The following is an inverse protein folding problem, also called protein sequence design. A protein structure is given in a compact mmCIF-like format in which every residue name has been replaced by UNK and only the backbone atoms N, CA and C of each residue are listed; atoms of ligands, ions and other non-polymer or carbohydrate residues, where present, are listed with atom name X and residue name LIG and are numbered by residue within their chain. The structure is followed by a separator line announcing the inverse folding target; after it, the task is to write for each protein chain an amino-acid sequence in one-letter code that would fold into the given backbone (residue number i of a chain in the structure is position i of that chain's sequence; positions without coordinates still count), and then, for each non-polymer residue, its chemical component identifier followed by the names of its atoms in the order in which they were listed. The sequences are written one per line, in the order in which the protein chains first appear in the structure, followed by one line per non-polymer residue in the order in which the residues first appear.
data_IF_231764599287
#
_entry.id   IF_231764599287
#
_cell.length_a   1.000
_cell.length_b   1.000
_cell.length_c   1.000
_cell.angle_alpha   90.00
_cell.angle_beta   90.00
_cell.angle_gamma   90.00
#
_symmetry.space_group_name_H-M   'P 1'
#
loop_
_entity.id
_entity.type
_entity.pdbx_description
1 polymer ?
#
# COMPACT_ATOMS: atom_id res chain seq x y z
N UNK A 1 -36.15 11.11 -66.90
CA UNK A 1 -35.81 10.77 -65.22
C UNK A 1 -35.88 9.68 -64.84
N UNK A 2 -34.62 9.04 -64.39
CA UNK A 2 -34.50 7.17 -64.13
C UNK A 2 -35.32 6.86 -63.10
N UNK A 3 -35.84 5.56 -62.45
CA UNK A 3 -35.37 4.61 -61.63
C UNK A 3 -35.88 3.40 -61.82
N UNK A 4 -34.58 2.42 -61.87
CA UNK A 4 -34.44 1.30 -62.10
C UNK A 4 -34.47 0.76 -60.88
N UNK A 5 -35.17 -0.23 -60.53
CA UNK A 5 -34.95 -1.21 -59.49
C UNK A 5 -34.46 -2.66 -59.83
N UNK A 6 -33.36 -2.77 -59.35
CA UNK A 6 -32.16 -4.10 -60.00
C UNK A 6 -32.55 -5.04 -59.04
N UNK A 7 -32.34 -6.47 -59.28
CA UNK A 7 -33.12 -7.54 -58.75
C UNK A 7 -32.06 -8.22 -57.95
N UNK A 8 -32.27 -8.61 -57.06
CA UNK A 8 -31.66 -9.53 -55.91
C UNK A 8 -30.58 -10.74 -56.36
N UNK A 9 -29.25 -10.83 -56.12
CA UNK A 9 -28.80 -11.94 -56.23
C UNK A 9 -27.35 -11.51 -55.96
N UNK A 10 -26.93 -12.05 -54.54
CA UNK A 10 -25.44 -11.96 -53.95
C UNK A 10 -24.94 -13.35 -54.15
N UNK A 11 -24.11 -13.95 -54.27
CA UNK A 11 -23.15 -15.14 -54.82
C UNK A 11 -22.06 -14.48 -53.79
N UNK A 12 -21.65 -15.28 -52.83
CA UNK A 12 -20.56 -15.41 -52.40
C UNK A 12 -19.33 -15.40 -52.86
N UNK A 13 -18.56 -14.44 -52.69
CA UNK A 13 -17.24 -14.53 -53.52
C UNK A 13 -15.57 -14.98 -52.14
N UNK A 14 -15.57 -15.47 -51.40
CA UNK A 14 -14.42 -15.51 -50.20
C UNK A 14 -13.18 -15.29 -51.31
N UNK A 15 -12.24 -14.13 -50.46
CA UNK A 15 -11.42 -13.14 -50.88
C UNK A 15 -10.77 -13.52 -49.73
N UNK A 16 -9.66 -14.75 -49.35
CA UNK A 16 -8.83 -14.12 -48.57
C UNK A 16 -7.51 -13.72 -48.80
N UNK A 17 -7.15 -13.09 -48.09
CA UNK A 17 -5.90 -12.59 -48.13
C UNK A 17 -5.68 -11.14 -47.04
N UNK A 18 -5.75 -11.16 -45.91
CA UNK A 18 -4.74 -10.07 -45.18
C UNK A 18 -4.13 -10.01 -43.68
N UNK A 19 -2.77 -9.99 -44.35
CA UNK A 19 -1.55 -9.55 -43.39
C UNK A 19 -1.67 -9.77 -42.18
N UNK A 20 -0.63 -10.53 -41.06
CA UNK A 20 -0.26 -9.55 -39.98
C UNK A 20 -0.04 -8.49 -39.72
N UNK A 21 -0.54 -8.08 -37.99
CA UNK A 21 -0.10 -6.88 -38.05
C UNK A 21 -1.60 -6.07 -37.53
N UNK A 22 -2.66 -6.26 -36.01
CA UNK A 22 -3.08 -5.32 -35.46
C UNK A 22 -2.30 -5.40 -33.87
N UNK A 23 -1.84 -4.34 -34.14
CA UNK A 23 -1.45 -3.56 -32.50
C UNK A 23 -2.22 -3.87 -31.63
N UNK A 24 -2.02 -4.72 -30.56
CA UNK A 24 -2.47 -4.21 -29.59
C UNK A 24 -2.01 -3.01 -28.70
N UNK A 25 -3.14 -2.26 -28.83
CA UNK A 25 -2.45 -1.21 -28.20
C UNK A 25 -2.30 -0.80 -26.48
N UNK A 26 -0.86 -0.22 -26.33
CA UNK A 26 -0.59 -0.21 -25.47
C UNK A 26 -0.69 -0.84 -23.94
N UNK A 27 -0.11 -2.09 -23.48
CA UNK A 27 0.27 -2.65 -22.49
C UNK A 27 1.69 -2.60 -22.64
N UNK A 28 2.31 -1.18 -22.72
CA UNK A 28 3.43 -0.35 -21.89
C UNK A 28 3.07 -0.82 -20.26
N UNK A 29 3.49 -2.23 -19.85
CA UNK A 29 3.74 -2.21 -18.78
C UNK A 29 4.93 -1.90 -18.71
N UNK A 30 5.15 -0.82 -17.93
CA UNK A 30 5.92 -0.51 -17.21
C UNK A 30 6.96 -1.59 -16.57
N UNK A 31 7.63 -1.59 -17.04
CA UNK A 31 8.81 -3.19 -16.24
C UNK A 31 8.59 -2.64 -14.87
N UNK A 32 7.65 -3.02 -14.06
CA UNK A 32 7.65 -2.85 -12.38
C UNK A 32 8.28 -3.29 -11.97
N UNK A 33 8.77 -2.49 -11.31
CA UNK A 33 9.91 -2.51 -10.34
C UNK A 33 10.42 -3.32 -9.48
N UNK A 34 11.19 -4.39 -9.91
CA UNK A 34 11.31 -5.90 -8.58
C UNK A 34 11.44 -4.65 -7.07
N UNK A 35 10.20 -4.27 -6.94
CA UNK A 35 9.79 -3.79 -5.55
C UNK A 35 9.98 -5.21 -4.51
N UNK A 36 10.59 -5.69 -3.69
CA UNK A 36 10.55 -6.01 -2.94
C UNK A 36 9.35 -6.44 -2.31
N UNK A 37 9.08 -8.20 -2.54
CA UNK A 37 7.48 -8.43 -2.51
C UNK A 37 7.32 -8.59 -1.05
N UNK A 38 6.35 -7.27 -0.57
CA UNK A 38 5.98 -7.06 0.66
C UNK A 38 5.10 -8.62 1.03
N UNK A 39 5.58 -9.13 1.71
CA UNK A 39 4.85 -10.39 2.21
C UNK A 39 3.75 -9.62 3.57
N UNK A 40 4.02 -8.97 4.01
CA UNK A 40 3.42 -8.21 5.06
C UNK A 40 2.27 -7.18 4.55
N UNK A 41 1.71 -6.49 5.64
CA UNK A 41 0.34 -5.12 5.11
C UNK A 41 1.45 -3.63 4.68
N UNK A 42 0.93 -3.88 3.64
CA UNK A 42 0.89 -2.36 2.75
C UNK A 42 0.40 -1.23 3.57
N UNK A 43 1.18 -0.32 4.08
CA UNK A 43 0.64 1.14 4.49
C UNK A 43 1.00 2.18 3.45
N UNK A 44 0.03 2.77 3.26
CA UNK A 44 0.34 4.11 2.35
C UNK A 44 0.22 4.99 3.67
N UNK A 45 1.06 5.84 3.28
CA UNK A 45 1.20 6.88 4.41
C UNK A 45 0.79 8.25 4.14
N UNK A 46 0.03 8.70 3.19
CA UNK A 46 -0.27 10.11 2.50
C UNK A 46 -0.71 11.41 3.17
N UNK A 47 0.56 11.88 3.96
CA UNK A 47 0.54 12.87 3.45
C UNK A 47 0.03 14.05 4.96
N UNK A 48 -0.52 13.81 5.74
CA UNK A 48 -0.43 14.80 7.19
C UNK A 48 -1.06 13.33 8.61
N UNK A 49 -1.90 12.63 8.60
CA UNK A 49 -2.30 12.17 9.70
C UNK A 49 -2.85 10.49 9.92
N UNK A 50 -2.15 10.06 10.50
CA UNK A 50 -2.50 8.35 11.50
C UNK A 50 -3.23 7.65 10.79
N UNK A 51 -2.49 6.55 10.52
CA UNK A 51 -3.12 5.18 9.99
C UNK A 51 -2.85 3.86 11.11
N UNK A 52 -3.98 3.60 11.49
CA UNK A 52 -4.07 2.51 12.31
C UNK A 52 -3.20 1.32 11.69
N UNK A 53 -2.32 0.33 12.48
CA UNK A 53 -1.40 -0.75 12.56
C UNK A 53 -2.33 -1.74 12.12
N UNK A 54 -2.88 -2.03 13.11
CA UNK A 54 -4.05 -2.88 13.23
C UNK A 54 -5.31 -2.67 12.64
N UNK A 55 -6.19 -3.69 12.22
CA UNK A 55 -7.56 -3.01 11.88
C UNK A 55 -8.22 -3.32 13.42
N UNK A 56 -9.29 -2.60 13.81
CA UNK A 56 -9.91 -2.25 14.85
C UNK A 56 -8.98 -2.31 15.98
N UNK A 57 -7.49 -1.88 16.06
CA UNK A 57 -7.07 -1.24 17.10
C UNK A 57 -6.96 0.12 17.01
N UNK A 58 -7.31 0.81 17.76
CA UNK A 58 -7.16 2.47 17.13
C UNK A 58 -6.22 3.15 17.97
N UNK A 59 -5.73 2.37 18.81
CA UNK A 59 -4.69 3.42 19.69
C UNK A 59 -2.75 2.80 19.38
N UNK A 60 -2.97 2.61 18.40
CA UNK A 60 -1.25 1.59 17.32
C UNK A 60 -1.06 2.40 16.32
N UNK A 61 -0.78 3.42 16.21
CA UNK A 61 -1.04 4.44 14.45
C UNK A 61 0.60 4.25 14.52
N UNK A 62 0.33 4.47 13.17
CA UNK A 62 1.67 4.76 12.16
C UNK A 62 1.53 6.14 11.32
N UNK A 63 2.66 7.47 11.76
CA UNK A 63 2.75 8.10 10.91
C UNK A 63 3.79 8.77 10.05
N UNK A 64 3.56 8.69 8.77
CA UNK A 64 4.66 9.09 7.89
C UNK A 64 4.92 10.49 7.89
N UNK A 65 6.19 10.73 7.89
CA UNK A 65 6.74 12.50 7.61
C UNK A 65 7.20 12.23 6.27
N UNK A 66 6.78 13.44 5.54
CA UNK A 66 7.78 14.58 4.61
C UNK A 66 8.63 13.31 3.80
N UNK A 67 8.44 12.63 2.72
CA UNK A 67 8.82 12.24 1.81
C UNK A 67 10.27 13.61 1.52
N UNK A 68 11.69 13.21 1.73
CA UNK A 68 12.21 13.74 1.05
C UNK A 68 13.55 13.35 0.52
N UNK A 69 14.53 14.12 -0.33
CA UNK A 69 16.01 13.44 -0.76
C UNK A 69 16.97 14.37 0.25
N UNK A 70 17.99 13.32 0.04
CA UNK A 70 18.99 14.00 0.55
C UNK A 70 19.86 13.08 -0.39
N UNK A 71 21.25 14.12 -0.81
CA UNK A 71 22.13 13.42 -1.46
C UNK A 71 21.39 12.65 -2.91
N UNK A 72 19.84 12.70 -3.54
CA UNK A 72 20.07 12.05 -4.41
C UNK A 72 19.08 10.68 -3.85
N UNK A 73 19.19 10.13 -2.47
CA UNK A 73 18.82 9.40 -2.20
C UNK A 73 17.09 9.41 -1.24
N UNK A 74 16.09 8.97 -1.48
CA UNK A 74 14.58 8.88 -1.52
C UNK A 74 14.69 8.72 -0.13
N UNK A 75 14.00 9.38 0.74
CA UNK A 75 13.81 8.85 2.33
C UNK A 75 12.59 9.50 3.16
N UNK A 76 12.00 8.98 3.66
CA UNK A 76 10.95 9.21 4.96
C UNK A 76 10.86 8.68 6.41
N UNK A 77 10.63 10.02 7.24
CA UNK A 77 9.95 9.75 8.52
C UNK A 77 9.09 8.38 9.16
N UNK A 78 9.13 7.87 9.52
CA UNK A 78 8.28 6.99 10.58
C UNK A 78 8.66 7.16 11.64
N UNK A 79 6.89 7.51 12.32
CA UNK A 79 6.71 6.85 13.64
C UNK A 79 5.50 6.34 13.76
N UNK A 80 5.98 5.88 15.18
CA UNK A 80 5.02 4.32 15.66
C UNK A 80 5.19 4.57 16.73
N UNK A 81 3.45 4.81 17.56
CA UNK A 81 3.21 4.58 18.59
C UNK A 81 2.20 4.77 19.40
N UNK A 82 2.29 4.02 20.34
CA UNK A 82 0.96 4.10 21.08
C UNK A 82 0.00 5.47 22.12
N UNK A 83 -1.21 5.40 21.53
CA UNK A 83 -2.06 6.46 22.11
C UNK A 83 -3.25 6.01 22.80
N UNK A 84 -3.40 6.87 24.06
CA UNK A 84 -4.39 7.16 24.77
C UNK A 84 -3.75 6.16 26.05
N UNK A 85 -3.39 6.38 26.69
CA UNK A 85 -2.46 5.27 28.08
C UNK A 85 -1.61 6.26 28.64
N UNK A 86 -1.29 5.95 29.40
CA UNK A 86 -0.10 6.56 30.65
C UNK A 86 1.46 5.56 30.63
N UNK A 87 0.86 4.70 30.36
CA UNK A 87 1.77 3.30 30.74
C UNK A 87 2.02 2.89 29.04
N UNK A 88 2.52 3.72 28.10
CA UNK A 88 2.45 3.36 26.46
C UNK A 88 4.07 2.52 26.59
N UNK A 89 4.35 1.89 25.71
CA UNK A 89 5.50 0.77 25.48
C UNK A 89 6.08 1.61 24.60
N UNK A 90 7.66 1.24 24.32
CA UNK A 90 8.36 2.11 23.26
C UNK A 90 7.71 2.39 21.85
N UNK A 91 8.19 3.65 21.58
CA UNK A 91 7.49 4.36 20.17
C UNK A 91 8.94 3.98 18.99
N UNK A 92 8.51 4.18 17.83
CA UNK A 92 9.60 3.92 16.85
C UNK A 92 9.49 5.70 16.09
N UNK A 93 11.21 6.00 15.92
CA UNK A 93 11.09 7.28 15.31
C UNK A 93 12.45 7.19 14.61
N UNK A 94 11.84 6.91 13.25
CA UNK A 94 13.09 6.77 12.05
C UNK A 94 12.93 7.59 11.21
N UNK A 95 14.24 7.50 10.54
CA UNK A 95 14.33 7.82 9.19
C UNK A 95 14.88 7.07 8.28
N UNK A 96 13.92 6.19 7.19
CA UNK A 96 13.93 5.46 6.34
C UNK A 96 14.85 5.84 5.26
N UNK A 97 15.91 5.26 4.17
CA UNK A 97 15.86 5.39 3.12
C UNK A 97 15.47 4.55 2.07
N UNK A 98 14.89 4.62 0.93
CA UNK A 98 14.39 3.44 0.11
C UNK A 98 14.81 2.03 0.46
N UNK A 99 14.55 1.44 0.92
CA UNK A 99 14.56 -0.31 1.41
C UNK A 99 15.51 -0.42 2.24
N UNK A 100 15.26 0.71 3.03
CA UNK A 100 15.72 0.27 4.53
C UNK A 100 14.64 -0.06 5.32
N UNK A 101 14.57 -0.88 6.23
CA UNK A 101 13.75 -1.11 7.37
C UNK A 101 14.15 -0.84 9.01
N UNK A 102 13.09 -0.38 9.83
CA UNK A 102 13.20 -0.74 11.12
C UNK A 102 12.51 -1.29 11.89
N UNK A 103 12.80 -2.01 12.84
CA UNK A 103 12.22 -2.69 13.63
C UNK A 103 11.69 -1.85 15.20
N UNK A 104 10.32 -2.14 15.99
CA UNK A 104 9.67 -2.12 16.96
C UNK A 104 9.35 -3.29 17.42
N UNK A 105 9.97 -3.54 18.95
CA UNK A 105 10.34 -4.50 19.38
C UNK A 105 8.68 -5.07 19.65
N UNK A 106 8.22 -6.27 19.62
CA UNK A 106 7.12 -6.94 19.93
C UNK A 106 5.94 -6.13 19.33
N UNK A 107 5.95 -5.38 17.62
CA UNK A 107 5.21 -4.68 17.16
C UNK A 107 5.65 -5.38 15.83
N UNK A 108 6.92 -4.91 15.21
CA UNK A 108 7.10 -5.68 13.97
C UNK A 108 7.94 -5.13 13.36
N UNK A 109 8.58 -4.69 11.84
CA UNK A 109 9.45 -4.24 11.03
C UNK A 109 8.53 -3.40 10.10
N UNK A 110 9.37 -2.40 9.40
CA UNK A 110 8.75 -1.05 8.68
C UNK A 110 9.73 -0.80 7.53
N UNK A 111 9.64 -1.64 6.23
CA UNK A 111 10.38 -1.34 5.80
C UNK A 111 9.90 -0.15 4.65
N UNK A 112 10.51 0.70 3.96
CA UNK A 112 9.87 1.84 3.24
C UNK A 112 10.41 1.31 1.75
N UNK A 113 8.87 0.96 1.03
CA UNK A 113 9.35 0.12 -0.60
C UNK A 113 9.13 0.83 -1.49
N UNK A 114 8.13 2.15 -1.27
CA UNK A 114 7.58 3.20 -2.16
C UNK A 114 7.70 4.51 -2.28
N UNK A 115 8.86 4.76 -2.66
CA UNK A 115 8.82 6.69 -3.02
C UNK A 115 9.27 6.86 -4.56
N UNK A 116 8.74 7.17 -5.65
CA UNK A 116 9.07 7.25 -7.26
C UNK A 116 9.64 8.68 -7.22
N UNK A 117 10.08 9.01 -7.60
CA UNK A 117 10.16 10.53 -8.18
C UNK A 117 9.72 11.14 -9.07
N UNK A 118 8.81 12.38 -8.70
CA UNK A 118 7.87 12.94 -9.25
C UNK A 118 8.39 13.41 -11.05
N UNK A 119 8.25 13.08 -11.57
CA UNK A 119 8.43 13.16 -13.25
C UNK A 119 7.59 14.57 -13.31
N UNK A 120 9.03 15.26 -13.70
CA UNK A 120 8.51 16.96 -14.20
C UNK A 120 8.10 17.86 -13.37
N UNK A 121 8.86 17.39 -11.54
CA UNK A 121 9.21 18.93 -10.54
C UNK A 121 8.24 18.88 -9.95
N UNK A 122 7.07 17.43 -9.71
CA UNK A 122 5.69 17.89 -9.33
C UNK A 122 6.31 17.24 -7.29
N UNK A 123 4.90 17.92 -6.38
CA UNK A 123 5.62 17.26 -5.23
C UNK A 123 6.03 15.67 -4.96
N UNK A 124 6.84 15.17 -4.10
CA UNK A 124 6.94 13.99 -3.94
C UNK A 124 6.11 12.61 -3.12
N UNK A 125 5.84 11.88 -3.60
CA UNK A 125 5.04 11.41 -3.79
C UNK A 125 4.44 10.16 -2.11
N UNK A 126 3.60 9.75 -2.13
CA UNK A 126 3.38 9.34 -0.42
C UNK A 126 4.32 8.62 -0.76
N UNK A 127 4.88 8.24 0.90
CA UNK A 127 5.55 7.02 1.44
C UNK A 127 4.92 5.60 1.54
N UNK A 128 5.42 4.71 0.78
CA UNK A 128 5.06 3.31 1.44
C UNK A 128 5.36 2.38 2.16
N UNK A 129 5.03 1.99 3.08
CA UNK A 129 5.22 0.81 4.09
C UNK A 129 5.28 -0.35 4.16
N UNK A 130 6.15 -1.19 3.65
CA UNK A 130 5.61 -2.26 4.16
C UNK A 130 5.83 -2.83 5.52
N UNK A 131 4.58 -3.30 6.11
CA UNK A 131 4.73 -3.85 7.49
C UNK A 131 4.76 -5.48 7.73
N UNK A 132 5.71 -5.53 8.32
CA UNK A 132 5.62 -7.18 8.59
C UNK A 132 5.44 -7.49 10.29
N UNK A 133 4.59 -7.62 10.71
CA UNK A 133 3.83 -7.89 11.98
C UNK A 133 4.59 -8.91 12.87
N UNK A 134 4.81 -8.48 14.08
CA UNK A 134 5.59 -9.47 15.01
C UNK A 134 4.13 -10.31 15.60
N UNK A 135 4.71 -11.83 15.98
CA UNK A 135 3.86 -12.09 16.28
C UNK A 135 3.24 -11.96 17.54
N UNK A 136 3.81 -11.16 18.36
CA UNK A 136 3.54 -10.73 19.89
C UNK A 136 2.37 -9.42 19.77
N UNK A 137 2.35 -8.91 18.55
CA UNK A 137 1.89 -7.73 18.44
C UNK A 137 0.02 -7.85 18.65
N UNK A 138 -0.26 -8.98 18.64
CA UNK A 138 -1.87 -8.62 19.15
C UNK A 138 -1.76 -8.61 20.63
N UNK A 139 -1.37 -9.26 21.46
CA UNK A 139 -0.89 -9.83 22.83
C UNK A 139 -0.85 -8.33 23.73
N UNK A 140 0.32 -8.20 22.22
CA UNK A 140 1.09 -6.89 23.37
C UNK A 140 -0.01 -5.57 23.10
N UNK A 141 -0.94 -5.33 22.13
CA UNK A 141 -1.91 -4.20 21.97
C UNK A 141 -3.54 -4.55 22.68
N UNK A 142 -3.50 -5.98 23.23
CA UNK A 142 -4.44 -6.05 24.37
C UNK A 142 -4.09 -5.94 25.57
N UNK A 143 -2.91 -6.49 26.31
CA UNK A 143 -2.18 -5.75 27.02
C UNK A 143 -2.45 -4.23 27.36
N UNK A 144 -1.73 -3.41 26.24
CA UNK A 144 -1.69 -2.36 26.63
C UNK A 144 -3.62 -2.09 26.79
N UNK A 145 -4.15 -2.54 26.11
CA UNK A 145 -6.01 -1.91 26.35
C UNK A 145 -6.17 -2.26 27.57
N UNK A 146 -6.05 -3.30 28.15
CA UNK A 146 -5.95 -3.89 29.75
C UNK A 146 -5.20 -2.75 30.86
N UNK A 147 -4.58 -3.00 30.82
CA UNK A 147 -3.46 -2.18 31.72
C UNK A 147 -4.58 -0.15 31.56
N UNK A 148 -5.02 0.29 30.35
CA UNK A 148 -5.46 1.39 30.31
C UNK A 148 -6.78 1.49 30.10
N UNK A 149 -7.07 0.62 30.69
CA UNK A 149 -8.89 0.77 30.09
C UNK A 149 -9.79 0.99 29.07
N UNK A 150 -9.11 1.20 28.10
CA UNK A 150 -9.14 1.05 26.46
C UNK A 150 -10.12 -0.11 26.03
N UNK A 151 -11.26 0.02 24.91
CA UNK A 151 -11.96 -0.95 24.81
C UNK A 151 -10.91 -1.57 23.42
N UNK A 152 -10.99 -2.95 23.69
CA UNK A 152 -10.06 -3.61 22.51
C UNK A 152 -10.94 -4.76 22.01
N UNK A 153 -11.76 -4.64 21.04
CA UNK A 153 -12.29 -5.45 20.47
C UNK A 153 -12.24 -6.99 20.23
N UNK A 154 -12.76 -7.93 21.15
CA UNK A 154 -12.51 -9.39 21.48
C UNK A 154 -12.54 -9.75 19.78
N UNK A 155 -11.60 -10.75 19.31
CA UNK A 155 -11.41 -11.33 17.88
C UNK A 155 -12.62 -11.77 17.50
N UNK A 156 -13.43 -11.97 16.32
CA UNK A 156 -14.77 -12.27 16.08
C UNK A 156 -14.70 -14.18 16.42
N UNK A 157 -13.48 -14.56 16.87
CA UNK A 157 -13.31 -16.12 17.09
C UNK A 157 -13.78 -16.25 18.49
N UNK A 158 -12.99 -15.22 19.88
CA UNK A 158 -13.58 -14.88 20.75
C UNK A 158 -15.10 -15.13 21.16
N UNK A 159 -15.90 -13.76 20.30
CA UNK A 159 -17.09 -13.61 20.49
C UNK A 159 -17.90 -14.73 20.30
N UNK A 160 -17.63 -15.60 19.01
CA UNK A 160 -18.59 -17.04 19.02
C UNK A 160 -18.40 -18.14 19.98
N UNK A 161 -17.29 -17.99 20.67
CA UNK A 161 -16.90 -18.95 22.10
C UNK A 161 -17.34 -18.58 23.11
N UNK A 162 -18.65 -17.91 23.30
CA UNK A 162 -19.41 -17.08 24.56
C UNK A 162 -21.15 -17.36 24.23
#
# INVERSE_FOLDING_TARGET
MVKDNLKRTIAFIITTILAASLSGACTLREEGQNMEQCSGTIIDLPSAIWTPVIDGVPFLVVNGAKATVIAGTPQADIRVYWLKGDNAPPNLNETLKLGESATLEKVGTFTLIGMEPPAHGKRWPTPVVCFEQDPQLMDTARQYAADNNLYFRPDDEEARQS
#
